data_IF_380148540198
#
_entry.id   IF_380148540198
#
_cell.length_a   1.000
_cell.length_b   1.000
_cell.length_c   1.000
_cell.angle_alpha   90.00
_cell.angle_beta   90.00
_cell.angle_gamma   90.00
#
_symmetry.space_group_name_H-M   'P 1'
#
loop_
_entity.id
_entity.type
_entity.pdbx_description
1 polymer ?
#
# COMPACT_ATOMS: atom_id res chain seq x y z
N UNK A 1 0.89 -35.50 32.76
CA UNK A 1 0.18 -36.47 31.26
C UNK A 1 0.97 -36.34 30.50
N UNK A 2 2.40 -35.19 30.25
CA UNK A 2 3.59 -35.09 29.34
C UNK A 2 4.87 -36.08 29.27
N UNK A 3 5.02 -36.83 30.32
CA UNK A 3 5.81 -37.61 30.98
C UNK A 3 5.29 -39.43 30.48
N UNK A 4 4.28 -39.49 30.58
CA UNK A 4 3.16 -40.76 30.30
C UNK A 4 3.17 -41.24 28.85
N UNK A 5 2.91 -40.15 28.07
CA UNK A 5 2.63 -40.04 26.74
C UNK A 5 4.70 -40.02 25.92
N UNK A 6 5.42 -39.24 26.40
CA UNK A 6 6.81 -39.68 26.21
C UNK A 6 7.44 -40.95 26.70
N UNK A 7 6.61 -41.71 27.31
CA UNK A 7 7.18 -42.97 27.52
C UNK A 7 6.49 -44.01 26.52
N UNK A 8 5.63 -43.72 26.42
CA UNK A 8 4.48 -44.30 24.96
C UNK A 8 4.84 -44.43 23.49
N UNK A 9 5.34 -43.37 23.43
CA UNK A 9 6.40 -42.75 21.97
C UNK A 9 7.10 -43.52 21.95
N UNK A 10 8.43 -43.37 23.22
CA UNK A 10 9.62 -44.25 23.15
C UNK A 10 9.54 -45.68 22.79
N UNK A 11 8.09 -46.10 23.53
CA UNK A 11 7.84 -47.63 23.08
C UNK A 11 7.74 -48.45 21.82
N UNK A 12 7.37 -47.10 21.14
CA UNK A 12 6.96 -47.37 19.55
C UNK A 12 8.30 -47.44 18.93
N UNK A 13 9.05 -46.55 19.31
CA UNK A 13 10.17 -46.69 18.24
C UNK A 13 11.05 -47.91 18.00
N UNK A 14 11.47 -47.68 16.85
CA UNK A 14 12.47 -49.25 16.45
C UNK A 14 13.76 -48.96 16.32
N UNK A 15 14.15 -50.22 17.27
CA UNK A 15 15.23 -50.70 17.87
C UNK A 15 15.72 -51.69 17.05
N UNK A 16 16.97 -51.71 16.02
CA UNK A 16 17.93 -52.95 15.80
C UNK A 16 19.07 -53.43 16.67
N UNK A 17 18.68 -54.67 16.36
CA UNK A 17 20.00 -55.35 17.51
C UNK A 17 20.79 -56.23 16.30
N UNK A 18 22.46 -55.87 16.21
CA UNK A 18 23.05 -56.63 15.29
C UNK A 18 23.99 -57.41 16.44
N UNK A 19 23.67 -58.66 16.15
CA UNK A 19 24.97 -59.67 16.65
C UNK A 19 24.87 -60.81 16.48
N UNK A 20 26.16 -61.53 15.64
CA UNK A 20 25.79 -62.41 15.42
C UNK A 20 25.36 -63.76 16.09
N UNK A 21 25.49 -63.82 17.44
CA UNK A 21 25.31 -65.17 18.49
C UNK A 21 23.57 -64.86 18.94
N UNK A 22 22.68 -65.95 18.29
CA UNK A 22 21.35 -66.11 18.17
C UNK A 22 20.53 -66.18 19.89
N UNK A 23 21.74 -66.61 20.65
CA UNK A 23 21.35 -66.40 22.19
C UNK A 23 21.14 -65.23 22.59
N UNK A 24 22.72 -64.29 22.37
CA UNK A 24 22.50 -63.04 22.90
C UNK A 24 21.49 -61.98 22.18
N UNK A 25 21.04 -61.98 20.89
CA UNK A 25 19.95 -61.92 20.48
C UNK A 25 18.63 -61.81 20.94
N UNK A 26 18.55 -63.11 21.24
CA UNK A 26 17.18 -63.31 22.16
C UNK A 26 17.12 -62.99 23.47
N UNK A 27 18.45 -63.02 24.36
CA UNK A 27 18.32 -62.16 25.48
C UNK A 27 17.71 -60.34 25.43
N UNK A 28 18.68 -59.84 24.62
CA UNK A 28 18.48 -58.33 24.45
C UNK A 28 17.04 -58.32 24.12
N UNK A 29 16.45 -59.40 22.57
CA UNK A 29 14.90 -58.92 22.75
C UNK A 29 14.04 -59.31 23.80
N UNK A 30 14.21 -60.43 24.79
CA UNK A 30 13.57 -60.72 25.51
C UNK A 30 13.42 -59.53 27.19
N UNK A 31 14.26 -58.81 27.49
CA UNK A 31 14.45 -57.94 28.40
C UNK A 31 14.08 -56.41 27.72
N UNK A 32 14.24 -56.27 26.42
CA UNK A 32 13.30 -54.84 25.79
C UNK A 32 12.32 -55.23 25.80
N UNK A 33 11.79 -56.35 25.21
CA UNK A 33 9.84 -56.65 25.19
C UNK A 33 9.37 -56.38 26.04
N UNK A 34 9.91 -57.24 27.46
CA UNK A 34 9.76 -56.88 28.90
C UNK A 34 9.83 -55.80 29.50
N UNK A 35 10.35 -54.73 29.07
CA UNK A 35 10.08 -53.42 29.14
C UNK A 35 9.13 -52.34 28.01
N UNK A 36 8.50 -53.17 27.41
CA UNK A 36 7.64 -52.48 26.53
C UNK A 36 7.92 -51.97 25.15
N UNK A 37 9.09 -52.60 24.55
CA UNK A 37 9.69 -51.96 23.19
C UNK A 37 9.05 -53.16 22.43
N UNK A 38 8.06 -52.88 21.34
CA UNK A 38 7.67 -53.83 20.48
C UNK A 38 8.00 -53.61 19.23
N UNK A 39 8.94 -52.63 18.60
CA UNK A 39 9.19 -52.49 17.35
C UNK A 39 10.61 -52.53 17.34
N UNK A 40 11.40 -54.06 17.43
CA UNK A 40 12.48 -54.57 17.72
C UNK A 40 12.62 -55.59 16.46
N UNK A 41 13.59 -55.16 15.09
CA UNK A 41 14.59 -55.72 14.36
C UNK A 41 15.91 -56.31 14.82
N UNK A 42 16.29 -57.66 14.05
CA UNK A 42 17.47 -58.26 14.48
C UNK A 42 18.02 -58.71 13.41
N UNK A 43 19.15 -58.40 13.22
CA UNK A 43 20.45 -59.14 12.03
C UNK A 43 21.21 -59.68 13.00
N UNK A 44 22.03 -60.65 11.96
CA UNK A 44 23.11 -61.34 12.28
C UNK A 44 24.71 -61.33 11.93
N UNK A 45 24.29 -60.12 10.51
CA UNK A 45 25.49 -59.34 10.57
C UNK A 45 25.29 -58.08 9.76
N UNK A 46 26.51 -57.54 9.72
CA UNK A 46 26.57 -56.02 9.30
C UNK A 46 25.76 -56.19 7.82
N UNK A 47 26.14 -56.43 6.77
CA UNK A 47 25.40 -56.74 5.32
C UNK A 47 23.91 -56.54 5.75
N UNK A 48 23.01 -57.20 5.92
CA UNK A 48 22.03 -57.39 6.65
C UNK A 48 21.51 -56.25 7.34
N UNK A 49 22.19 -55.75 8.41
CA UNK A 49 21.64 -54.51 9.11
C UNK A 49 21.62 -52.91 8.15
N UNK A 50 23.03 -53.56 6.86
CA UNK A 50 22.90 -51.68 6.07
C UNK A 50 21.44 -52.34 5.24
N UNK A 51 21.26 -53.49 4.89
CA UNK A 51 20.09 -53.59 3.73
C UNK A 51 19.00 -53.28 4.79
N UNK A 52 18.79 -53.34 5.86
CA UNK A 52 17.46 -52.67 6.70
C UNK A 52 17.38 -51.28 7.23
N UNK A 53 18.39 -51.03 7.53
CA UNK A 53 18.77 -49.09 7.14
C UNK A 53 18.17 -48.63 6.01
N UNK A 54 18.27 -49.38 4.79
CA UNK A 54 18.22 -48.81 3.50
C UNK A 54 16.25 -48.90 3.21
N UNK A 55 15.85 -49.29 3.84
CA UNK A 55 14.17 -49.90 3.82
C UNK A 55 13.50 -49.39 4.83
N UNK A 56 13.86 -49.25 6.20
CA UNK A 56 13.11 -48.53 6.96
C UNK A 56 13.90 -47.78 8.02
N UNK A 57 13.47 -47.17 8.57
CA UNK A 57 13.86 -45.94 9.67
C UNK A 57 14.04 -47.05 10.96
N UNK A 58 15.21 -46.77 11.35
CA UNK A 58 15.50 -46.95 13.12
C UNK A 58 15.99 -46.21 13.48
N UNK A 59 15.52 -45.90 14.94
CA UNK A 59 15.96 -44.78 16.16
C UNK A 59 17.06 -45.41 17.15
N UNK A 60 17.37 -46.49 17.22
CA UNK A 60 18.49 -46.93 17.87
C UNK A 60 19.27 -48.19 17.34
N UNK A 61 20.57 -48.42 17.23
CA UNK A 61 20.88 -49.41 16.93
C UNK A 61 21.55 -50.02 18.11
N UNK A 62 21.85 -51.55 18.47
CA UNK A 62 22.79 -51.84 19.76
C UNK A 62 23.19 -53.32 18.85
N UNK A 63 24.80 -52.79 18.83
CA UNK A 63 25.57 -53.03 17.80
C UNK A 63 26.78 -54.26 18.93
N UNK A 64 26.75 -55.31 18.25
CA UNK A 64 27.83 -56.02 19.12
C UNK A 64 28.98 -55.85 17.94
N UNK A 65 30.19 -55.60 19.16
CA UNK A 65 31.72 -55.66 18.77
C UNK A 65 32.07 -56.62 17.92
N UNK A 66 31.83 -57.78 18.06
CA UNK A 66 32.78 -58.97 17.56
C UNK A 66 32.46 -59.96 17.23
N UNK A 67 31.38 -59.26 15.83
CA UNK A 67 31.21 -59.88 14.31
C UNK A 67 31.89 -60.29 13.17
N UNK A 68 31.29 -61.24 12.35
CA UNK A 68 32.23 -61.96 11.36
C UNK A 68 32.30 -60.85 10.20
N UNK A 69 33.40 -61.14 9.61
CA UNK A 69 33.85 -60.31 8.29
C UNK A 69 34.04 -58.59 8.27
N UNK A 70 32.84 -57.76 8.85
CA UNK A 70 33.04 -56.47 9.28
C UNK A 70 32.62 -56.66 10.73
N UNK A 71 33.47 -56.19 11.79
CA UNK A 71 32.86 -56.03 12.91
C UNK A 71 32.15 -54.46 13.22
N UNK A 72 31.60 -54.37 14.59
CA UNK A 72 30.64 -53.76 15.09
C UNK A 72 31.05 -52.00 15.01
N UNK A 73 32.88 -52.12 15.26
CA UNK A 73 33.10 -50.80 15.41
C UNK A 73 33.42 -50.14 14.01
N UNK A 74 33.85 -50.95 12.98
CA UNK A 74 33.79 -50.81 11.78
C UNK A 74 32.38 -50.32 10.76
N UNK A 75 31.53 -51.23 11.28
CA UNK A 75 29.94 -51.29 10.72
C UNK A 75 29.83 -49.45 11.32
N UNK A 76 29.47 -49.27 12.97
CA UNK A 76 29.57 -47.85 13.18
C UNK A 76 29.82 -46.89 12.33
N UNK A 77 30.89 -46.59 12.06
CA UNK A 77 31.97 -45.96 11.13
C UNK A 77 31.32 -45.81 9.71
N UNK A 78 30.88 -47.11 9.38
CA UNK A 78 30.04 -46.92 8.12
C UNK A 78 28.45 -46.13 8.08
N UNK A 79 27.96 -46.57 8.80
CA UNK A 79 26.63 -45.94 9.25
C UNK A 79 26.77 -44.57 9.45
N UNK A 80 27.71 -43.89 10.37
CA UNK A 80 27.95 -42.91 10.74
C UNK A 80 28.72 -41.84 9.89
N UNK A 81 29.25 -41.99 8.75
CA UNK A 81 29.63 -41.35 7.73
C UNK A 81 28.37 -40.92 6.64
N UNK A 82 27.25 -42.18 6.77
CA UNK A 82 26.38 -41.46 5.85
C UNK A 82 25.63 -40.31 6.25
N UNK A 83 25.03 -39.25 5.76
CA UNK A 83 24.30 -38.14 6.11
C UNK A 83 22.85 -38.60 6.83
N UNK A 84 21.81 -39.57 6.02
CA UNK A 84 21.01 -39.32 6.29
C UNK A 84 20.76 -40.91 7.54
N UNK A 85 22.30 -41.61 8.00
CA UNK A 85 21.69 -42.35 9.17
C UNK A 85 23.19 -41.91 10.26
N UNK A 86 23.87 -41.20 10.19
CA UNK A 86 24.76 -40.20 10.85
C UNK A 86 23.61 -39.96 12.47
N UNK A 87 22.68 -39.82 12.33
CA UNK A 87 21.96 -39.59 13.60
C UNK A 87 21.77 -40.63 14.08
N UNK A 88 21.74 -41.80 13.84
CA UNK A 88 20.88 -43.18 14.48
C UNK A 88 21.91 -43.37 15.38
N UNK A 89 21.37 -43.42 16.96
CA UNK A 89 22.28 -43.51 18.10
C UNK A 89 22.87 -44.96 18.04
N UNK A 90 23.86 -45.34 18.28
CA UNK A 90 24.76 -46.58 18.19
C UNK A 90 25.08 -46.95 19.93
N UNK A 91 24.60 -47.97 20.23
CA UNK A 91 25.07 -48.32 21.73
C UNK A 91 26.14 -49.67 21.43
N UNK A 92 27.35 -50.02 21.94
CA UNK A 92 27.88 -51.31 21.07
C UNK A 92 27.69 -52.18 22.11
N UNK A 93 27.86 -53.43 22.14
CA UNK A 93 27.17 -54.37 23.14
C UNK A 93 28.56 -55.36 23.09
N UNK A 94 29.70 -55.17 24.16
CA UNK A 94 31.39 -55.14 23.80
C UNK A 94 31.14 -56.56 25.17
N UNK A 95 32.24 -57.64 24.73
CA UNK A 95 32.71 -58.71 25.71
C UNK A 95 34.14 -58.03 26.53
N UNK A 96 34.61 -56.85 25.85
CA UNK A 96 35.45 -56.22 26.64
C UNK A 96 35.73 -55.28 27.41
N UNK A 97 36.41 -54.93 28.61
CA UNK A 97 36.18 -53.42 29.21
C UNK A 97 37.94 -52.87 28.87
N UNK A 98 38.48 -53.01 28.20
CA UNK A 98 39.24 -52.63 27.97
C UNK A 98 39.70 -50.76 27.34
N UNK A 99 40.60 -50.03 27.46
CA UNK A 99 40.26 -48.62 27.33
C UNK A 99 40.62 -48.07 25.75
N UNK A 100 41.10 -48.85 25.35
CA UNK A 100 41.59 -49.47 23.75
C UNK A 100 39.99 -49.38 22.64
N UNK A 101 39.32 -50.56 23.23
CA UNK A 101 38.20 -51.18 22.59
C UNK A 101 36.91 -49.94 22.69
N UNK A 102 36.99 -48.94 23.82
CA UNK A 102 36.05 -48.37 23.93
C UNK A 102 36.50 -47.09 23.61
N UNK A 103 37.53 -46.47 23.51
CA UNK A 103 38.26 -45.93 22.43
C UNK A 103 37.64 -45.68 21.44
N UNK A 104 37.89 -46.63 20.51
CA UNK A 104 38.32 -47.22 19.50
C UNK A 104 36.39 -46.91 18.64
N UNK A 105 35.70 -47.42 19.79
CA UNK A 105 34.04 -47.62 19.88
C UNK A 105 33.28 -46.18 19.56
N UNK A 106 33.79 -44.93 20.52
CA UNK A 106 33.61 -43.78 20.72
C UNK A 106 34.11 -42.58 19.05
N UNK A 107 35.48 -43.03 18.81
CA UNK A 107 36.02 -42.28 17.39
C UNK A 107 35.10 -42.87 16.38
N UNK A 108 34.85 -44.17 16.01
CA UNK A 108 33.91 -44.63 15.24
C UNK A 108 31.97 -44.27 15.27
N UNK A 109 32.22 -43.29 16.16
CA UNK A 109 30.85 -42.39 16.17
C UNK A 109 29.40 -43.46 17.16
N UNK A 110 30.06 -44.31 18.11
CA UNK A 110 29.29 -44.71 18.66
C UNK A 110 28.90 -43.89 20.46
N UNK A 111 27.36 -44.12 20.22
CA UNK A 111 26.83 -43.07 21.06
C UNK A 111 26.87 -43.43 22.77
N UNK A 112 27.17 -44.98 23.05
CA UNK A 112 27.62 -45.35 24.44
C UNK A 112 27.79 -46.58 24.33
N UNK A 113 28.34 -47.61 25.20
CA UNK A 113 28.29 -48.83 24.98
C UNK A 113 27.57 -50.03 26.50
N UNK A 114 27.19 -51.35 26.07
CA UNK A 114 27.29 -52.23 27.56
C UNK A 114 27.77 -53.29 27.53
N UNK A 115 28.24 -53.16 28.29
CA UNK A 115 29.33 -54.64 28.70
C UNK A 115 28.56 -56.53 28.81
N UNK A 116 29.10 -56.63 28.20
CA UNK A 116 28.25 -58.27 28.25
C UNK A 116 28.71 -59.13 29.63
N UNK A 117 28.17 -60.00 30.09
CA UNK A 117 26.61 -60.22 29.72
C UNK A 117 25.73 -59.03 29.90
N UNK A 118 24.63 -57.93 29.26
CA UNK A 118 24.07 -56.90 29.93
C UNK A 118 23.17 -56.94 30.95
N UNK A 119 23.84 -55.97 31.90
CA UNK A 119 22.44 -55.92 32.91
C UNK A 119 21.59 -55.38 32.44
N UNK A 120 20.07 -56.22 33.29
CA UNK A 120 18.63 -55.46 32.77
C UNK A 120 18.51 -54.22 32.89
N UNK A 121 19.10 -52.97 33.78
CA UNK A 121 18.60 -52.14 34.44
C UNK A 121 19.78 -50.99 34.11
N UNK A 122 20.96 -51.64 33.25
CA UNK A 122 22.44 -50.59 32.64
C UNK A 122 21.08 -50.56 31.35
N UNK A 123 21.36 -51.78 30.54
CA UNK A 123 20.69 -51.86 29.40
C UNK A 123 19.60 -50.50 29.00
N UNK A 124 18.16 -51.10 29.77
CA UNK A 124 17.25 -50.06 29.86
C UNK A 124 17.54 -48.66 30.21
N UNK A 125 18.37 -48.26 31.01
CA UNK A 125 18.55 -46.76 31.14
C UNK A 125 19.79 -46.05 29.87
N UNK A 126 20.18 -46.87 29.38
CA UNK A 126 21.33 -46.74 28.06
C UNK A 126 20.25 -46.61 27.13
N UNK A 127 19.23 -47.65 26.89
CA UNK A 127 18.14 -47.84 25.84
C UNK A 127 17.18 -46.19 25.44
N UNK A 128 16.89 -46.06 26.73
CA UNK A 128 15.96 -44.97 26.95
C UNK A 128 16.34 -43.53 26.74
N UNK A 129 17.80 -43.59 27.25
CA UNK A 129 18.22 -42.06 27.38
C UNK A 129 18.75 -41.94 25.77
N UNK A 130 19.28 -42.71 24.84
CA UNK A 130 19.45 -42.84 23.53
C UNK A 130 18.37 -42.24 22.89
N UNK A 131 17.12 -43.38 23.26
CA UNK A 131 15.53 -42.85 22.80
C UNK A 131 15.10 -41.79 22.64
N UNK A 132 15.26 -41.57 23.50
CA UNK A 132 14.54 -39.75 24.28
C UNK A 132 15.92 -38.67 23.35
N UNK A 133 16.60 -38.95 23.60
CA UNK A 133 17.55 -37.99 22.80
C UNK A 133 17.32 -37.80 20.96
N UNK A 134 17.33 -39.25 20.67
CA UNK A 134 16.99 -39.52 18.95
C UNK A 134 15.76 -38.68 18.85
N UNK A 135 14.71 -38.67 19.80
CA UNK A 135 13.52 -38.70 19.63
C UNK A 135 13.36 -36.68 19.55
N UNK A 136 14.20 -36.11 20.56
CA UNK A 136 14.13 -34.87 21.05
C UNK A 136 15.18 -34.17 19.89
N UNK A 137 15.89 -34.60 19.08
CA UNK A 137 16.48 -34.19 18.09
C UNK A 137 15.32 -34.32 16.86
N UNK A 138 14.82 -34.97 16.51
CA UNK A 138 13.79 -35.29 15.28
C UNK A 138 12.86 -34.50 15.45
N UNK A 139 12.50 -34.06 16.47
CA UNK A 139 11.04 -32.97 16.89
C UNK A 139 12.00 -31.55 16.89
N UNK A 140 12.82 -31.20 17.14
CA UNK A 140 13.59 -30.18 16.69
C UNK A 140 13.93 -29.67 15.33
N UNK A 141 14.49 -30.92 14.45
CA UNK A 141 14.73 -30.86 13.09
C UNK A 141 13.07 -30.25 12.01
N UNK A 142 12.64 -31.52 12.59
CA UNK A 142 11.16 -31.19 12.30
C UNK A 142 10.33 -29.88 12.60
N UNK A 143 10.22 -29.04 13.26
CA UNK A 143 9.92 -27.64 14.01
C UNK A 143 10.80 -26.64 13.46
N UNK A 144 12.00 -26.77 12.77
CA UNK A 144 12.80 -25.95 11.71
C UNK A 144 12.65 -25.72 10.99
N UNK A 145 12.58 -26.66 9.99
CA UNK A 145 12.09 -27.00 8.66
C UNK A 145 10.29 -26.45 8.22
N UNK A 146 9.39 -26.63 9.49
CA UNK A 146 8.24 -25.78 9.55
C UNK A 146 8.49 -24.47 9.62
N UNK A 147 9.31 -23.84 10.45
CA UNK A 147 9.47 -22.35 10.89
C UNK A 147 10.02 -21.91 9.83
N UNK A 148 11.12 -22.37 9.13
CA UNK A 148 11.61 -21.93 7.87
C UNK A 148 10.74 -21.37 6.83
N UNK A 149 9.63 -23.01 6.37
CA UNK A 149 8.25 -22.56 5.63
C UNK A 149 7.67 -21.45 5.75
N UNK A 150 7.12 -21.26 7.19
CA UNK A 150 6.15 -19.99 7.48
C UNK A 150 6.67 -18.37 7.26
N UNK A 151 8.24 -18.41 7.69
CA UNK A 151 8.91 -17.35 7.39
C UNK A 151 8.89 -17.17 5.96
N UNK A 152 8.93 -17.73 4.98
CA UNK A 152 8.78 -17.77 3.70
C UNK A 152 7.83 -17.52 3.16
N UNK A 153 6.68 -17.94 3.80
CA UNK A 153 4.96 -17.87 3.20
C UNK A 153 4.40 -16.13 3.86
N UNK A 154 5.29 -15.85 4.96
CA UNK A 154 4.50 -15.10 5.59
C UNK A 154 5.52 -13.30 5.21
N UNK A 155 6.86 -13.82 4.34
CA UNK A 155 7.65 -12.72 3.74
C UNK A 155 7.15 -12.83 2.04
N UNK A 156 6.58 -13.54 1.52
CA UNK A 156 5.60 -13.16 0.36
C UNK A 156 4.07 -13.19 0.75
N UNK A 157 3.61 -13.15 1.22
CA UNK A 157 2.15 -12.79 2.22
C UNK A 157 2.36 -10.91 2.39
N UNK A 158 3.50 -11.24 3.40
CA UNK A 158 3.99 -9.45 3.27
C UNK A 158 4.18 -8.60 2.52
N UNK A 159 4.82 -8.83 1.48
CA UNK A 159 5.33 -7.96 0.23
C UNK A 159 4.21 -8.10 -0.57
N UNK A 160 3.38 -8.89 -0.84
CA UNK A 160 1.86 -8.79 -1.77
C UNK A 160 0.93 -7.96 -0.84
N UNK A 161 0.99 -7.56 0.47
CA UNK A 161 0.19 -6.51 1.10
C UNK A 161 0.72 -5.44 0.97
N UNK A 162 1.99 -4.88 0.75
CA UNK A 162 2.69 -4.02 0.54
C UNK A 162 2.25 -3.17 -0.73
N UNK A 163 2.52 -4.77 -1.50
CA UNK A 163 2.09 -4.17 -3.31
C UNK A 163 0.83 -3.74 -3.22
N UNK A 164 -0.38 -4.26 -2.82
CA UNK A 164 -1.83 -3.81 -2.62
C UNK A 164 -2.05 -2.90 -1.97
N UNK A 165 -1.03 -2.48 -0.73
CA UNK A 165 -1.55 -1.08 -0.28
C UNK A 165 -1.19 0.31 -1.57
N UNK A 166 0.46 0.00 -1.98
CA UNK A 166 1.14 1.15 -3.13
C UNK A 166 -0.40 1.08 -3.83
N UNK A 167 -1.08 0.07 -4.57
CA UNK A 167 -1.93 0.43 -5.41
C UNK A 167 -3.48 1.22 -5.40
N UNK A 168 -3.84 0.98 -4.05
CA UNK A 168 -5.15 1.40 -3.33
C UNK A 168 -4.68 2.99 -2.88
N UNK A 169 -3.52 3.37 -2.38
CA UNK A 169 -3.17 4.84 -2.72
C UNK A 169 -3.24 5.35 -3.57
N UNK A 170 -2.08 4.48 -5.08
CA UNK A 170 -2.32 5.48 -5.91
C UNK A 170 -3.77 5.73 -6.48
N UNK A 171 -4.13 4.61 -6.65
CA UNK A 171 -6.13 4.98 -6.74
C UNK A 171 -6.93 5.74 -6.25
N UNK A 172 -6.72 6.00 -4.77
CA UNK A 172 -7.05 6.93 -4.00
C UNK A 172 -6.51 8.24 -4.41
N UNK A 173 -5.31 8.37 -4.25
CA UNK A 173 -4.94 9.75 -4.94
C UNK A 173 -5.41 10.36 -6.54
N UNK A 174 -5.49 9.46 -7.40
CA UNK A 174 -5.64 9.51 -8.75
C UNK A 174 -7.42 10.23 -8.62
N UNK A 175 -8.50 9.25 -7.57
CA UNK A 175 -9.82 9.94 -7.63
C UNK A 175 -10.05 10.85 -7.05
N UNK A 176 -8.72 11.35 -6.06
CA UNK A 176 -8.89 12.40 -5.04
C UNK A 176 -8.78 13.46 -5.95
N UNK A 177 -7.65 13.56 -6.48
CA UNK A 177 -7.36 14.30 -7.64
C UNK A 177 -8.44 14.83 -9.07
N UNK A 178 -9.38 13.97 -9.33
CA UNK A 178 -10.39 13.97 -9.90
C UNK A 178 -11.40 14.74 -9.47
N UNK A 179 -11.80 14.34 -8.53
CA UNK A 179 -12.83 15.27 -7.55
C UNK A 179 -12.24 16.60 -7.65
N UNK A 180 -11.00 16.91 -7.08
CA UNK A 180 -10.45 18.33 -6.78
C UNK A 180 -10.62 19.23 -8.17
N UNK A 181 -10.43 18.26 -9.04
CA UNK A 181 -10.80 18.94 -10.36
C UNK A 181 -11.81 19.56 -10.64
N UNK A 182 -13.25 18.99 -10.21
CA UNK A 182 -14.63 20.10 -10.18
C UNK A 182 -14.78 20.10 -8.81
N UNK A 183 -14.19 19.96 -7.76
CA UNK A 183 -14.85 21.10 -6.69
C UNK A 183 -13.92 21.63 -5.97
N UNK A 184 -13.59 22.44 -5.10
CA UNK A 184 -12.76 23.22 -4.09
C UNK A 184 -12.66 22.28 -2.82
N UNK A 185 -11.05 22.31 -2.52
CA UNK A 185 -11.05 21.05 -1.52
C UNK A 185 -12.11 21.06 -0.24
N UNK A 186 -12.42 22.47 0.07
CA UNK A 186 -13.11 22.47 1.48
C UNK A 186 -14.30 21.87 0.88
N UNK A 187 -15.32 22.38 -0.11
CA UNK A 187 -16.52 21.90 -0.33
C UNK A 187 -16.33 19.78 -0.64
N UNK A 188 -15.65 19.60 -1.06
CA UNK A 188 -14.85 18.44 -1.62
C UNK A 188 -15.10 17.63 0.08
N UNK A 189 -14.15 17.76 1.10
CA UNK A 189 -14.18 17.14 2.14
C UNK A 189 -15.26 17.32 2.86
N UNK A 190 -16.60 18.16 2.52
CA UNK A 190 -17.77 18.13 3.16
C UNK A 190 -18.54 17.05 2.43
N UNK A 191 -18.84 16.91 0.93
CA UNK A 191 -19.34 15.49 0.16
C UNK A 191 -18.82 14.47 0.85
N UNK A 192 -17.35 14.57 1.20
CA UNK A 192 -16.68 13.43 1.23
C UNK A 192 -17.55 12.65 2.91
N UNK A 193 -17.38 13.63 3.63
CA UNK A 193 -18.08 13.34 5.03
C UNK A 193 -20.06 12.94 4.88
N UNK A 194 -20.41 13.07 4.03
CA UNK A 194 -21.56 12.59 3.94
C UNK A 194 -22.73 13.85 4.17
N UNK A 195 -22.26 14.75 3.90
CA UNK A 195 -23.21 16.08 3.59
C UNK A 195 -24.03 16.15 2.61
N UNK A 196 -24.66 16.15 2.58
CA UNK A 196 -26.14 16.08 1.69
C UNK A 196 -26.27 17.47 0.98
N UNK A 197 -26.50 18.54 1.80
CA UNK A 197 -26.59 19.65 1.23
C UNK A 197 -25.37 20.74 1.64
N UNK A 198 -25.04 21.24 0.55
CA UNK A 198 -23.73 22.25 0.59
C UNK A 198 -24.22 23.54 0.41
N UNK A 199 -24.50 24.30 1.08
CA UNK A 199 -24.96 25.64 0.81
C UNK A 199 -24.37 26.49 1.79
N UNK A 200 -23.67 27.70 1.27
CA UNK A 200 -22.97 28.69 2.43
C UNK A 200 -23.54 29.76 1.78
N UNK A 201 -23.71 31.09 2.59
CA UNK A 201 -23.59 32.30 2.06
C UNK A 201 -22.67 32.89 2.88
N UNK A 202 -22.29 34.06 1.51
CA UNK A 202 -21.17 34.59 1.95
C UNK A 202 -21.74 36.02 2.11
N UNK A 203 -21.49 36.70 2.89
CA UNK A 203 -22.05 38.68 2.56
C UNK A 203 -21.37 39.27 1.60
N UNK A 204 -19.78 38.92 1.03
CA UNK A 204 -19.22 39.65 0.22
C UNK A 204 -18.46 39.28 -0.70
N UNK A 205 -18.68 39.13 -1.66
CA UNK A 205 -17.53 38.18 -2.71
C UNK A 205 -17.49 39.43 -4.33
N UNK A 206 -16.40 39.23 -4.83
CA UNK A 206 -16.10 39.91 -5.97
C UNK A 206 -16.35 39.18 -6.86
N UNK A 207 -17.12 39.32 -8.31
CA UNK A 207 -17.88 38.19 -9.39
C UNK A 207 -16.78 38.88 -10.61
N UNK A 208 -16.15 38.30 -10.81
CA UNK A 208 -16.33 38.81 -12.70
C UNK A 208 -16.34 37.86 -14.03
N UNK A 209 -17.48 38.56 -15.00
CA UNK A 209 -17.51 37.76 -15.90
C UNK A 209 -16.59 38.75 -17.23
N UNK A 210 -15.73 37.50 -17.89
CA UNK A 210 -15.34 37.63 -19.46
C UNK A 210 -15.83 37.30 -20.27
N UNK A 211 -16.31 37.89 -21.66
CA UNK A 211 -17.09 37.23 -22.59
C UNK A 211 -15.87 37.83 -23.95
N UNK A 212 -15.86 36.92 -25.00
CA UNK A 212 -15.13 37.13 -26.35
C UNK A 212 -16.06 37.73 -26.95
N UNK A 213 -15.72 39.28 -27.39
CA UNK A 213 -16.00 39.73 -28.16
C UNK A 213 -16.59 39.41 -30.16
N UNK A 214 -17.74 39.27 -30.28
CA UNK A 214 -17.91 38.44 -31.79
C UNK A 214 -17.96 37.23 -32.05
N UNK A 215 -17.63 36.46 -30.84
CA UNK A 215 -16.96 35.04 -30.87
C UNK A 215 -18.19 34.17 -31.75
N UNK A 216 -19.45 34.32 -31.65
CA UNK A 216 -20.82 33.42 -32.24
C UNK A 216 -20.79 33.62 -33.88
N UNK A 217 -19.90 34.71 -34.03
CA UNK A 217 -19.63 34.96 -35.30
C UNK A 217 -18.17 34.35 -35.83
N UNK A 218 -17.51 34.60 -35.22
CA UNK A 218 -16.11 33.65 -35.33
C UNK A 218 -16.67 32.45 -35.36
N UNK A 219 -16.75 31.46 -34.45
CA UNK A 219 -17.24 30.03 -34.43
C UNK A 219 -18.08 29.66 -35.66
N UNK A 220 -18.81 30.55 -36.17
CA UNK A 220 -19.58 30.09 -37.57
C UNK A 220 -18.59 30.02 -38.79
N UNK A 221 -17.50 30.43 -38.62
CA UNK A 221 -16.44 29.97 -39.53
C UNK A 221 -15.32 29.67 -39.51
N UNK A 222 -15.35 28.69 -38.29
CA UNK A 222 -14.09 27.79 -37.68
C UNK A 222 -15.02 26.47 -38.21
N UNK A 223 -13.70 25.54 -38.49
CA UNK A 223 -14.41 24.33 -38.06
C UNK A 223 -14.85 23.77 -36.62
N UNK A 224 -15.34 22.76 -35.98
CA UNK A 224 -15.86 22.84 -34.54
C UNK A 224 -14.32 22.72 -33.63
N UNK A 225 -13.62 21.39 -34.60
CA UNK A 225 -12.52 21.46 -33.67
C UNK A 225 -11.54 22.78 -33.43
N UNK A 226 -11.39 23.53 -34.42
CA UNK A 226 -11.03 24.79 -34.07
C UNK A 226 -11.38 25.77 -33.16
N UNK A 227 -12.54 25.63 -32.94
CA UNK A 227 -13.49 26.58 -31.81
C UNK A 227 -12.94 25.69 -30.96
N UNK A 228 -13.16 24.78 -30.35
CA UNK A 228 -13.01 23.99 -29.20
C UNK A 228 -11.56 24.23 -28.70
N UNK A 229 -10.42 23.95 -29.22
CA UNK A 229 -9.20 24.64 -29.10
C UNK A 229 -9.01 25.63 -29.07
N UNK A 230 -9.62 26.76 -29.24
CA UNK A 230 -9.08 28.06 -29.20
C UNK A 230 -9.66 28.74 -28.02
N UNK A 231 -11.24 27.86 -27.54
CA UNK A 231 -11.47 28.32 -26.52
C UNK A 231 -10.70 27.63 -25.25
N UNK A 232 -10.51 26.56 -25.59
CA UNK A 232 -9.15 25.78 -24.44
C UNK A 232 -7.89 26.61 -24.11
N UNK A 233 -7.89 27.13 -25.34
CA UNK A 233 -5.96 27.48 -25.19
C UNK A 233 -6.52 29.29 -24.58
N UNK A 234 -7.51 29.88 -24.70
CA UNK A 234 -7.79 31.01 -23.92
C UNK A 234 -8.53 31.02 -22.33
N UNK A 235 -8.87 29.36 -22.04
CA UNK A 235 -9.55 29.60 -20.46
C UNK A 235 -8.38 28.98 -20.10
N UNK A 236 -7.36 27.91 -20.69
CA UNK A 236 -6.54 27.36 -19.62
C UNK A 236 -5.50 28.68 -19.28
N UNK A 237 -5.36 29.79 -20.40
CA UNK A 237 -4.57 30.97 -19.77
C UNK A 237 -5.05 31.67 -18.49
N UNK A 238 -6.67 31.77 -18.59
CA UNK A 238 -7.36 32.38 -17.64
C UNK A 238 -6.83 31.79 -16.05
N UNK A 239 -7.43 30.11 -16.42
CA UNK A 239 -6.85 29.41 -15.24
C UNK A 239 -5.69 29.46 -14.47
N UNK A 240 -4.82 29.63 -14.99
CA UNK A 240 -3.91 30.01 -14.78
C UNK A 240 -3.14 31.06 -14.10
N UNK A 241 -3.75 32.19 -14.58
CA UNK A 241 -4.15 33.61 -14.07
C UNK A 241 -5.06 33.63 -12.78
N UNK A 242 -5.85 32.91 -13.07
CA UNK A 242 -7.30 33.11 -11.66
C UNK A 242 -6.29 31.80 -10.18
N UNK A 243 -5.83 30.82 -10.73
CA UNK A 243 -5.13 30.06 -9.77
C UNK A 243 -3.71 31.31 -9.43
N UNK A 244 -3.23 32.14 -10.05
CA UNK A 244 -2.04 32.37 -9.30
C UNK A 244 -2.58 33.76 -8.89
N UNK A 245 -3.85 34.89 -8.70
CA UNK A 245 -4.95 35.57 -7.93
C UNK A 245 -4.62 35.28 -6.80
N UNK A 246 -5.28 33.57 -6.61
CA UNK A 246 -6.13 32.86 -5.27
C UNK A 246 -7.45 33.24 -6.09
N UNK A 247 -8.00 33.02 -7.28
CA UNK A 247 -8.92 33.14 -7.21
C UNK A 247 -10.38 32.32 -7.81
N UNK A 248 -11.45 31.71 -7.33
CA UNK A 248 -12.18 30.51 -7.86
C UNK A 248 -12.64 30.53 -8.93
N UNK A 249 -12.12 29.95 -10.09
CA UNK A 249 -13.25 29.75 -11.55
C UNK A 249 -14.35 28.88 -11.32
N UNK A 250 -15.76 29.44 -11.66
CA UNK A 250 -16.82 28.80 -11.64
C UNK A 250 -17.36 27.98 -12.26
N UNK A 251 -16.88 28.55 -13.59
CA UNK A 251 -18.04 27.79 -14.84
C UNK A 251 -17.50 28.79 -16.11
N UNK A 252 -17.41 28.26 -17.38
CA UNK A 252 -17.69 28.18 -18.72
C UNK A 252 -19.30 28.58 -18.74
N UNK A 253 -19.83 29.89 -19.11
CA UNK A 253 -21.00 29.89 -19.93
C UNK A 253 -20.84 30.45 -21.72
N UNK A 254 -20.84 29.61 -22.21
CA UNK A 254 -20.50 29.09 -24.11
C UNK A 254 -18.95 30.35 -23.65
N UNK A 255 -18.96 30.72 -24.29
CA UNK A 255 -17.59 31.98 -24.57
C UNK A 255 -17.07 32.70 -23.48
N UNK A 256 -18.04 32.97 -22.36
CA UNK A 256 -18.10 33.98 -21.31
C UNK A 256 -17.79 32.82 -20.10
N UNK A 257 -16.56 33.48 -19.32
CA UNK A 257 -15.53 33.10 -17.98
C UNK A 257 -16.26 33.94 -16.80
N UNK A 258 -16.30 32.87 -16.05
CA UNK A 258 -17.37 33.42 -14.99
C UNK A 258 -15.73 32.87 -13.72
N UNK A 259 -15.36 33.80 -12.70
CA UNK A 259 -14.67 33.94 -11.51
C UNK A 259 -15.13 34.82 -10.69
N UNK A 260 -15.01 34.03 -9.27
CA UNK A 260 -15.04 34.91 -8.26
C UNK A 260 -13.69 35.23 -6.98
N UNK A 261 -13.63 35.94 -6.41
CA UNK A 261 -12.81 36.42 -5.31
C UNK A 261 -13.65 36.17 -4.33
N UNK A 262 -13.18 35.61 -2.84
CA UNK A 262 -13.76 35.60 -1.61
C UNK A 262 -14.65 33.96 -1.46
N UNK A 263 -14.30 33.32 -2.22
CA UNK A 263 -14.75 31.82 -2.59
C UNK A 263 -13.59 30.76 -2.57
N UNK A 264 -13.87 29.91 -2.13
CA UNK A 264 -15.02 29.13 -1.13
C UNK A 264 -14.16 29.79 0.05
N UNK A 265 -13.21 30.72 0.43
CA UNK A 265 -12.57 30.82 1.53
C UNK A 265 -12.87 32.47 1.19
N UNK A 266 -12.98 32.71 2.23
CA UNK A 266 -13.32 34.56 2.62
C UNK A 266 -11.90 35.15 2.44
N UNK A 267 -11.69 36.63 1.69
CA UNK A 267 -10.51 37.24 1.47
C UNK A 267 -10.89 38.59 2.20
N UNK A 268 -10.20 39.47 2.28
CA UNK A 268 -10.33 41.05 2.45
C UNK A 268 -10.22 41.82 1.54
N UNK A 269 -9.29 41.47 0.50
CA UNK A 269 -8.32 42.10 -0.66
C UNK A 269 -9.11 40.82 -1.74
N UNK A 270 -10.52 40.50 -1.95
CA UNK A 270 -11.26 39.55 -3.07
C UNK A 270 -11.54 40.48 -4.40
N UNK A 271 -11.92 41.83 -3.79
CA UNK A 271 -12.26 43.01 -5.16
C UNK A 271 -10.51 43.36 -5.68
N UNK A 272 -9.50 43.99 -5.07
CA UNK A 272 -8.26 43.90 -5.35
C UNK A 272 -7.54 43.08 -6.01
N UNK A 273 -7.88 41.73 -5.92
CA UNK A 273 -7.50 40.54 -6.42
C UNK A 273 -8.15 40.03 -8.00
N UNK A 274 -9.51 40.15 -7.92
CA UNK A 274 -10.32 39.86 -9.17
C UNK A 274 -9.79 41.57 -10.21
N UNK A 275 -9.90 42.74 -9.96
CA UNK A 275 -9.66 43.72 -10.49
C UNK A 275 -7.90 43.86 -10.82
N UNK A 276 -6.87 43.14 -10.38
CA UNK A 276 -6.06 43.02 -11.12
C UNK A 276 -5.27 41.83 -11.83
N UNK A 277 -6.50 40.48 -11.67
CA UNK A 277 -6.49 39.14 -12.42
C UNK A 277 -7.00 39.49 -14.15
N UNK A 278 -8.34 41.03 -13.86
CA UNK A 278 -8.53 41.80 -15.46
C UNK A 278 -8.03 42.45 -15.83
N UNK A 279 -7.55 43.14 -15.73
CA UNK A 279 -6.46 43.89 -15.71
C UNK A 279 -5.07 42.56 -16.73
N UNK A 280 -4.46 41.65 -15.93
CA UNK A 280 -3.75 40.65 -16.47
C UNK A 280 -4.35 39.91 -17.93
N UNK A 281 -5.98 39.74 -17.58
CA UNK A 281 -6.33 39.15 -18.72
C UNK A 281 -6.26 40.23 -19.94
N UNK A 282 -6.32 41.09 -19.74
CA UNK A 282 -6.03 42.68 -21.25
C UNK A 282 -5.00 42.21 -21.59
N UNK A 283 -3.64 42.44 -20.54
CA UNK A 283 -2.19 42.16 -20.39
C UNK A 283 -1.85 41.19 -21.35
N UNK A 284 -2.39 39.97 -20.85
CA UNK A 284 -2.03 38.57 -21.79
C UNK A 284 -2.78 38.54 -23.04
N UNK A 285 -4.14 39.07 -23.54
CA UNK A 285 -4.66 38.96 -25.01
C UNK A 285 -3.75 40.00 -25.92
N UNK A 286 -3.23 41.06 -25.31
CA UNK A 286 -2.38 42.10 -26.04
C UNK A 286 -0.86 41.58 -25.92
N UNK A 287 -0.61 40.89 -25.57
CA UNK A 287 1.06 40.48 -25.66
C UNK A 287 1.48 39.43 -26.03
N UNK A 288 1.21 38.42 -26.80
CA UNK A 288 1.59 37.32 -27.01
C UNK A 288 1.97 37.06 -28.66
N UNK A 289 2.53 35.72 -29.25
CA UNK A 289 2.79 35.59 -30.22
C UNK A 289 2.15 34.53 -31.72
N UNK A 290 0.68 34.47 -30.92
CA UNK A 290 0.17 33.30 -31.72
C UNK A 290 -1.60 33.39 -31.44
N UNK A 291 -2.50 34.20 -32.63
CA UNK A 291 -3.71 33.91 -32.77
C UNK A 291 -4.68 34.56 -32.04
N UNK A 292 -4.28 34.77 -30.73
CA UNK A 292 -5.68 35.04 -29.55
C UNK A 292 -5.27 36.96 -29.57
N UNK A 293 -4.06 37.41 -30.56
CA UNK A 293 -3.69 38.53 -30.37
C UNK A 293 -5.17 39.78 -30.93
N UNK A 294 -5.87 38.82 -31.87
CA UNK A 294 -7.34 39.76 -32.78
C UNK A 294 -8.25 39.61 -31.28
N UNK A 295 -8.40 38.45 -30.50
CA UNK A 295 -9.61 38.63 -29.74
C UNK A 295 -9.63 39.98 -28.21
N UNK A 296 -11.40 40.62 -28.78
CA UNK A 296 -11.12 41.27 -27.86
C UNK A 296 -12.37 40.95 -26.68
N UNK A 297 -12.11 41.32 -25.77
CA UNK A 297 -12.68 40.41 -24.43
C UNK A 297 -13.74 41.87 -23.81
N UNK A 298 -14.88 41.44 -23.61
CA UNK A 298 -15.48 42.57 -22.50
C UNK A 298 -15.29 41.69 -20.78
N UNK A 299 -15.60 42.79 -20.12
CA UNK A 299 -14.82 42.01 -18.89
C UNK A 299 -16.08 42.99 -17.61
N UNK A 300 -16.94 42.81 -16.78
CA UNK A 300 -17.83 43.04 -15.81
C UNK A 300 -17.64 43.03 -14.38
N UNK A 301 -17.60 43.29 -13.77
CA UNK A 301 -16.51 43.13 -12.10
C UNK A 301 -18.57 43.77 -11.30
N UNK A 302 -18.73 43.01 -10.71
CA UNK A 302 -19.37 43.40 -9.20
C UNK A 302 -19.18 42.81 -7.93
N UNK A 303 -19.29 43.33 -7.16
CA UNK A 303 -19.44 42.96 -5.58
C UNK A 303 -20.73 42.92 -4.80
N UNK A 304 -20.94 42.22 -4.03
CA UNK A 304 -22.14 42.09 -3.50
C UNK A 304 -22.29 40.38 -2.56
N UNK A 305 -23.51 40.01 -1.84
CA UNK A 305 -23.33 38.72 -1.19
C UNK A 305 -23.88 37.82 -2.61
N UNK A 306 -23.69 36.58 -2.05
CA UNK A 306 -23.45 35.52 -3.06
C UNK A 306 -24.48 34.07 -1.69
N UNK A 307 -25.34 33.33 -2.42
CA UNK A 307 -25.12 32.06 -1.88
C UNK A 307 -24.60 30.82 -2.91
N UNK A 308 -23.19 30.38 -2.12
CA UNK A 308 -22.62 28.97 -2.83
C UNK A 308 -22.43 28.06 -2.35
N UNK A 309 -23.04 26.85 -3.19
CA UNK A 309 -23.74 25.58 -3.03
C UNK A 309 -23.02 24.74 -3.81
N UNK A 310 -23.54 23.03 -3.20
CA UNK A 310 -23.26 22.07 -4.49
C UNK A 310 -24.81 21.80 -4.76
N UNK A 311 -25.25 21.58 -6.54
CA UNK A 311 -26.56 21.01 -6.78
C UNK A 311 -25.72 19.31 -7.60
N UNK A 312 -26.56 18.53 -7.41
CA UNK A 312 -26.60 17.36 -8.40
C UNK A 312 -26.51 16.07 -7.62
N UNK A 313 -26.85 14.86 -8.03
CA UNK A 313 -26.46 13.79 -7.20
C UNK A 313 -25.74 13.17 -7.80
N UNK A 314 -25.69 13.71 -9.36
CA UNK A 314 -24.30 12.71 -10.15
C UNK A 314 -23.49 13.56 -10.87
N UNK A 315 -23.97 14.64 -11.01
CA UNK A 315 -22.88 15.40 -11.86
C UNK A 315 -22.85 16.72 -10.53
N UNK A 316 -22.05 16.98 -9.81
CA UNK A 316 -21.93 17.91 -8.74
C UNK A 316 -21.80 18.99 -9.25
N UNK A 317 -21.98 20.28 -9.36
CA UNK A 317 -21.60 21.58 -9.95
C UNK A 317 -21.64 22.72 -8.73
N UNK A 318 -20.54 22.83 -8.46
CA UNK A 318 -20.27 23.91 -7.57
C UNK A 318 -20.70 25.30 -7.85
N UNK A 319 -21.30 26.24 -7.20
CA UNK A 319 -21.92 27.44 -8.58
C UNK A 319 -22.49 28.52 -7.72
N UNK A 320 -22.87 29.86 -7.75
CA UNK A 320 -23.66 30.83 -7.17
C UNK A 320 -24.64 31.09 -7.64
N UNK A 321 -25.86 31.78 -6.87
CA UNK A 321 -26.74 32.03 -6.84
C UNK A 321 -26.58 33.11 -6.10
N UNK A 322 -27.63 34.31 -6.32
CA UNK A 322 -27.40 35.65 -5.84
C UNK A 322 -27.52 36.65 -6.62
N UNK A 323 -28.43 38.32 -6.81
CA UNK A 323 -28.30 39.15 -7.23
C UNK A 323 -27.02 39.93 -7.54
N UNK A 324 -25.65 39.57 -7.29
CA UNK A 324 -24.83 39.99 -7.74
C UNK A 324 -23.92 39.12 -8.58
N UNK A 325 -24.59 37.71 -8.85
CA UNK A 325 -23.71 37.56 -9.84
C UNK A 325 -24.72 37.63 -11.34
N UNK A 326 -26.11 38.18 -11.29
CA UNK A 326 -26.77 38.67 -12.13
C UNK A 326 -26.29 40.35 -12.49
N UNK A 327 -25.93 40.77 -11.83
CA UNK A 327 -25.56 42.37 -11.82
C UNK A 327 -24.16 42.18 -12.37
N UNK A 328 -22.77 41.34 -11.84
CA UNK A 328 -22.19 41.36 -12.66
C UNK A 328 -21.92 40.69 -14.57
N UNK A 329 -22.58 39.94 -14.52
CA UNK A 329 -23.46 39.68 -16.24
C UNK A 329 -23.55 40.91 -17.03
N UNK A 330 -24.35 41.58 -16.48
CA UNK A 330 -24.77 42.76 -16.28
C UNK A 330 -24.01 43.58 -17.46
N UNK A 331 -22.96 44.14 -16.14
CA UNK A 331 -21.32 45.32 -16.32
C UNK A 331 -21.06 44.65 -17.13
N UNK A 332 -21.20 43.04 -17.38
CA UNK A 332 -20.05 42.87 -18.82
C UNK A 332 -20.96 43.16 -19.91
N UNK A 333 -22.12 42.88 -19.88
CA UNK A 333 -23.06 43.01 -21.60
C UNK A 333 -22.75 44.76 -21.72
N UNK A 334 -23.11 45.11 -21.21
CA UNK A 334 -23.00 46.46 -21.39
C UNK A 334 -21.86 47.45 -21.56
N UNK A 335 -20.91 46.52 -21.50
CA UNK A 335 -19.56 47.47 -21.55
C UNK A 335 -19.05 47.09 -22.71
N UNK A 336 -17.58 48.10 -22.95
CA UNK A 336 -16.94 48.13 -23.99
C UNK A 336 -16.20 47.11 -24.76
N UNK A 337 -16.05 46.44 -25.77
CA UNK A 337 -14.57 45.82 -26.10
C UNK A 337 -13.95 46.39 -25.46
N UNK A 338 -12.58 45.24 -25.32
CA UNK A 338 -11.14 45.82 -23.86
C UNK A 338 -11.74 46.66 -22.92
N UNK A 339 -12.63 46.84 -22.62
CA UNK A 339 -12.70 47.67 -21.25
C UNK A 339 -13.45 46.79 -20.14
N UNK A 340 -12.79 47.44 -18.84
CA UNK A 340 -13.22 46.35 -17.37
C UNK A 340 -14.37 47.12 -17.09
N UNK A 341 -15.25 46.92 -17.05
CA UNK A 341 -16.19 47.94 -16.19
C UNK A 341 -16.70 47.15 -14.95
N UNK A 342 -16.67 48.04 -14.01
CA UNK A 342 -17.43 47.93 -12.57
C UNK A 342 -18.34 48.36 -12.26
N UNK A 343 -19.54 48.17 -11.05
CA UNK A 343 -20.21 49.08 -10.40
C UNK A 343 -19.93 49.70 -9.62
N UNK A 344 -20.76 50.69 -9.11
CA UNK A 344 -20.32 51.51 -7.99
C UNK A 344 -20.35 51.00 -6.66
N UNK A 345 -20.64 49.44 -6.56
CA UNK A 345 -20.34 48.90 -5.05
C UNK A 345 -18.72 48.20 -5.20
N UNK A 346 -18.20 47.94 -6.26
CA UNK A 346 -17.01 47.66 -6.88
C UNK A 346 -15.96 48.38 -6.61
N UNK A 347 -16.77 49.52 -7.46
CA UNK A 347 -15.41 51.27 -7.40
C UNK A 347 -14.88 51.87 -5.74
N UNK A 348 -16.17 51.32 -4.78
CA UNK A 348 -15.85 51.61 -3.41
C UNK A 348 -14.53 50.68 -2.92
N UNK A 349 -15.34 49.56 -3.52
CA UNK A 349 -13.35 48.83 -2.87
C UNK A 349 -12.17 49.09 -3.57
N UNK A 350 -12.23 49.55 -4.86
CA UNK A 350 -11.10 49.78 -5.18
C UNK A 350 -10.75 51.34 -5.34
N UNK A 351 -11.16 52.13 -5.29
CA UNK A 351 -10.79 53.82 -5.44
C UNK A 351 -9.48 54.12 -4.51
N UNK A 352 -9.06 53.55 -3.71
CA UNK A 352 -7.84 53.87 -2.78
C UNK A 352 -6.65 53.35 -3.14
N UNK A 353 -6.79 51.66 -4.21
CA UNK A 353 -5.68 51.38 -4.84
C UNK A 353 -5.43 51.04 -6.43
N UNK A 354 -6.69 51.74 -6.86
CA UNK A 354 -6.75 51.12 -8.56
C UNK A 354 -6.86 52.77 -9.44
N UNK A 355 -6.86 53.02 -10.60
CA UNK A 355 -7.43 54.12 -11.55
C UNK A 355 -8.87 53.63 -12.09
N UNK A 356 -9.67 54.32 -11.51
CA UNK A 356 -10.85 54.39 -12.16
C UNK A 356 -11.49 55.40 -12.35
N UNK A 357 -12.10 55.58 -13.93
CA UNK A 357 -12.81 56.62 -14.88
C UNK A 357 -14.42 55.90 -14.41
N UNK A 358 -15.38 57.72 -14.33
CA UNK A 358 -16.63 57.25 -14.41
C UNK A 358 -16.86 57.23 -15.35
N UNK A 359 -17.97 56.42 -16.02
CA UNK A 359 -18.12 56.45 -16.82
C UNK A 359 -19.93 56.90 -16.88
N UNK A 360 -20.63 57.69 -15.48
CA UNK A 360 -21.67 57.96 -15.37
C UNK A 360 -22.83 57.02 -15.29
N UNK A 361 -24.42 57.71 -15.10
CA UNK A 361 -25.33 56.47 -15.14
C UNK A 361 -26.17 55.77 -16.07
N UNK A 362 -25.98 54.52 -16.54
CA UNK A 362 -25.99 54.17 -17.39
C UNK A 362 -27.77 52.84 -17.02
N UNK A 363 -29.08 52.97 -17.90
CA UNK A 363 -29.70 51.83 -17.93
C UNK A 363 -29.17 50.43 -18.35
N UNK A 364 -29.72 49.48 -16.91
CA UNK A 364 -29.06 48.13 -17.10
C UNK A 364 -30.31 47.42 -17.30
N UNK A 365 -30.52 46.40 -17.74
CA UNK A 365 -31.44 45.57 -17.99
C UNK A 365 -31.86 44.97 -16.30
N UNK A 366 -33.04 45.23 -15.89
CA UNK A 366 -33.78 44.38 -14.51
C UNK A 366 -32.85 45.21 -13.70
N UNK A 367 -32.34 46.25 -13.15
CA UNK A 367 -31.42 46.85 -12.54
C UNK A 367 -32.23 48.55 -12.37
N UNK A 368 -32.42 49.11 -13.56
CA UNK A 368 -33.07 50.14 -14.05
C UNK A 368 -31.24 51.16 -14.12
N UNK A 369 -31.50 52.34 -13.28
CA UNK A 369 -30.53 53.29 -13.54
C UNK A 369 -28.93 52.83 -12.51
N UNK A 370 -28.24 52.52 -13.15
CA UNK A 370 -26.89 52.20 -12.29
C UNK A 370 -25.99 53.05 -12.62
N UNK A 371 -25.00 53.50 -11.24
CA UNK A 371 -23.77 54.66 -11.49
C UNK A 371 -22.71 53.24 -11.98
N UNK A 372 -21.72 53.43 -12.91
CA UNK A 372 -20.45 52.65 -13.05
C UNK A 372 -19.07 53.45 -13.66
N UNK A 373 -18.48 52.18 -13.78
CA UNK A 373 -16.67 53.17 -13.75
C UNK A 373 -15.94 51.85 -14.33
N UNK A 374 -15.13 52.41 -15.39
CA UNK A 374 -13.86 51.82 -16.06
C UNK A 374 -12.83 51.65 -15.15
N UNK A 375 -12.21 50.42 -15.06
CA UNK A 375 -11.13 50.33 -14.20
C UNK A 375 -9.82 50.60 -15.47
N UNK A 376 -8.94 51.33 -15.45
CA UNK A 376 -7.91 51.88 -16.48
C UNK A 376 -6.60 51.14 -16.17
N UNK A 377 -6.36 51.32 -14.69
CA UNK A 377 -5.02 50.34 -14.18
C UNK A 377 -4.66 50.41 -12.95
N UNK A 378 -3.67 49.64 -12.45
CA UNK A 378 -3.18 50.03 -11.06
C UNK A 378 -2.63 51.30 -10.67
N UNK A 379 -3.59 51.60 -9.31
CA UNK A 379 -2.94 52.96 -8.47
C UNK A 379 -1.74 53.20 -8.44
#
# INVERSE_FOLDING_TARGET
MEVTLSAHRLQTMMILIVDDSPSQRLSLVAILKAAGFHQIHTCDEASACFDLLNRQAVDLILMDVSMPRINGIEACRQIKSQPELHDIPIIMVTASVEVSDLESAFEAGATDYIVKPPHQIELLARVRASLRLKYEMDQRKAKEVELRQITIDLSQALKSLDEQHQLLRLEQEKSERLLLNILPKPVAERLKQGQQVIADDFPEVTVLFADIVDFTSLAARMPAQDVVALLNAVFSRFDWLAERHGLEKIKTIGDAYMVVGGLPTARPDHAPAVAAFALDILRVLQGGEHTSHLLRVRIGIHTGPVVAGVIGTKKFIYDLWGDTVNTASRMQMVGSPNTIQVSEATYQHLKDTFKLEERGVIPVKGKGEMRVYFLMGKG
#
